data_IF_108557667749
#
_entry.id   IF_108557667749
#
_cell.length_a   1.000
_cell.length_b   1.000
_cell.length_c   1.000
_cell.angle_alpha   90.00
_cell.angle_beta   90.00
_cell.angle_gamma   90.00
#
_symmetry.space_group_name_H-M   'P 1'
#
loop_
_entity.id
_entity.type
_entity.pdbx_description
1 polymer ?
#
# COMPACT_ATOMS: atom_id res chain seq x y z
N UNK A 1 26.70 -9.98 -1.14
CA UNK A 1 24.88 -10.83 -0.75
C UNK A 1 24.65 -12.57 -0.35
N UNK A 2 24.47 -12.93 -0.15
CA UNK A 2 24.33 -14.78 0.53
C UNK A 2 23.74 -15.26 -0.46
N UNK A 3 22.98 -14.26 -1.64
CA UNK A 3 21.58 -14.53 -2.76
C UNK A 3 21.94 -14.01 -3.68
N UNK A 4 23.10 -13.97 -4.48
CA UNK A 4 23.13 -13.31 -5.50
C UNK A 4 22.12 -14.24 -6.87
N UNK A 5 23.27 -15.82 -6.45
CA UNK A 5 22.70 -16.68 -7.43
C UNK A 5 21.17 -16.55 -8.04
N UNK A 6 20.32 -16.21 -6.63
CA UNK A 6 18.86 -16.12 -6.85
C UNK A 6 18.23 -14.68 -7.42
N UNK A 7 19.28 -13.78 -7.31
CA UNK A 7 18.58 -12.38 -8.24
C UNK A 7 19.24 -12.57 -10.07
N UNK A 8 20.09 -13.32 -10.13
CA UNK A 8 20.50 -13.34 -11.41
C UNK A 8 19.70 -14.41 -11.93
N UNK A 9 19.04 -15.31 -11.88
CA UNK A 9 17.70 -16.12 -12.00
C UNK A 9 17.30 -15.57 -12.38
N UNK A 10 16.25 -14.52 -11.56
CA UNK A 10 15.29 -13.63 -11.74
C UNK A 10 15.30 -12.50 -12.87
N UNK A 11 16.43 -12.26 -13.13
CA UNK A 11 16.98 -10.91 -13.93
C UNK A 11 17.00 -11.86 -15.48
N UNK A 12 17.53 -12.92 -15.78
CA UNK A 12 17.21 -13.62 -16.60
C UNK A 12 16.00 -14.13 -17.34
N UNK A 13 15.06 -14.25 -16.82
CA UNK A 13 13.30 -14.29 -16.49
C UNK A 13 13.23 -13.22 -17.53
N UNK A 14 13.63 -11.65 -17.70
CA UNK A 14 13.22 -10.67 -18.11
C UNK A 14 11.51 -10.20 -17.82
N UNK A 15 11.34 -10.09 -16.83
CA UNK A 15 9.98 -9.31 -16.61
C UNK A 15 9.54 -8.22 -16.69
N UNK A 16 8.18 -7.82 -17.30
CA UNK A 16 8.41 -6.47 -18.00
C UNK A 16 7.35 -6.02 -16.61
N UNK A 17 6.38 -6.41 -15.95
CA UNK A 17 5.97 -6.30 -14.77
C UNK A 17 6.08 -6.61 -13.40
N UNK A 18 6.56 -6.18 -11.87
CA UNK A 18 6.53 -6.24 -10.78
C UNK A 18 5.19 -6.22 -10.20
N UNK A 19 4.52 -7.25 -9.31
CA UNK A 19 3.43 -7.14 -9.03
C UNK A 19 4.23 -7.09 -7.17
N UNK A 20 3.70 -6.05 -6.33
CA UNK A 20 4.35 -6.13 -4.95
C UNK A 20 3.19 -5.32 -3.91
N UNK A 21 3.58 -5.87 -2.52
CA UNK A 21 2.78 -5.70 -1.52
C UNK A 21 3.04 -4.03 -1.27
N UNK A 22 2.15 -3.56 -0.62
CA UNK A 22 1.74 -1.94 -0.49
C UNK A 22 2.52 -1.58 0.89
N UNK A 23 2.02 -2.52 2.68
CA UNK A 23 2.62 -2.45 3.07
C UNK A 23 4.23 -1.94 3.70
N UNK A 24 5.02 -3.10 3.02
CA UNK A 24 6.31 -2.59 2.91
C UNK A 24 6.74 -1.76 1.43
N UNK A 25 8.03 -1.18 1.36
CA UNK A 25 8.17 -0.83 0.39
C UNK A 25 10.00 -1.57 -0.66
N UNK A 26 10.49 -2.46 0.82
CA UNK A 26 11.25 -3.71 0.58
C UNK A 26 11.56 -4.46 -0.98
N UNK A 27 10.11 -4.86 -1.50
CA UNK A 27 9.93 -5.50 -2.59
C UNK A 27 10.13 -4.49 -3.59
N UNK A 28 9.94 -2.85 -3.54
CA UNK A 28 9.97 -2.32 -4.89
C UNK A 28 11.43 -1.76 -5.06
N UNK A 29 12.38 -1.95 -3.98
CA UNK A 29 13.62 -1.56 -4.25
C UNK A 29 14.61 -3.06 -4.74
N UNK A 30 14.15 -4.16 -4.74
CA UNK A 30 14.43 -5.02 -5.34
C UNK A 30 14.13 -5.18 -6.76
N UNK A 31 13.03 -5.32 -6.92
CA UNK A 31 12.31 -5.11 -8.08
C UNK A 31 13.12 -3.58 -9.09
N UNK A 32 13.16 -2.66 -8.63
CA UNK A 32 14.47 -1.71 -9.37
C UNK A 32 15.60 -2.51 -9.52
N UNK A 33 16.50 -2.83 -8.49
CA UNK A 33 17.80 -2.94 -8.56
C UNK A 33 17.56 -4.41 -9.82
N UNK A 34 16.49 -5.00 -10.04
CA UNK A 34 16.25 -6.16 -11.33
C UNK A 34 16.52 -5.56 -12.46
N UNK A 35 16.34 -4.31 -12.27
CA UNK A 35 15.76 -3.54 -13.57
C UNK A 35 14.61 -3.63 -13.95
N UNK A 36 13.59 -3.45 -13.56
CA UNK A 36 12.26 -3.67 -13.30
C UNK A 36 11.68 -2.11 -12.99
N UNK A 37 10.59 -1.08 -13.85
CA UNK A 37 10.87 -0.41 -13.84
C UNK A 37 9.13 -0.06 -13.60
N UNK A 38 8.47 -1.01 -14.41
CA UNK A 38 7.25 -0.74 -14.54
C UNK A 38 6.60 -1.80 -13.36
N UNK A 39 5.45 -1.05 -12.17
CA UNK A 39 5.09 -2.07 -11.01
C UNK A 39 3.64 -2.16 -10.87
N UNK A 40 3.48 -2.96 -10.29
CA UNK A 40 1.51 -2.69 -9.80
C UNK A 40 1.97 -2.82 -8.35
N UNK A 41 0.94 -1.64 -7.39
CA UNK A 41 0.86 -1.87 -6.27
C UNK A 41 -0.02 -3.04 -5.45
N UNK A 42 -0.34 -3.96 -4.53
CA UNK A 42 -1.18 -4.51 -4.28
C UNK A 42 -1.26 -4.39 -3.24
N UNK A 43 -2.47 -4.11 -2.16
CA UNK A 43 -2.91 -4.21 -0.73
C UNK A 43 -3.53 -5.14 -0.59
N UNK A 44 -3.08 -6.07 0.36
CA UNK A 44 -3.64 -7.28 0.96
C UNK A 44 -5.12 -6.35 1.95
N UNK A 45 -5.14 -5.30 2.03
CA UNK A 45 -6.05 -4.89 3.54
C UNK A 45 -6.33 -3.38 2.39
N UNK A 46 -6.86 -2.61 3.51
CA UNK A 46 -7.53 -1.48 2.81
C UNK A 46 -6.31 -0.19 2.77
N UNK A 47 -6.82 0.56 2.38
CA UNK A 47 -5.86 2.03 1.49
C UNK A 47 -4.97 2.30 2.79
N UNK A 48 -3.97 2.00 3.31
CA UNK A 48 -3.34 2.69 4.17
C UNK A 48 -2.45 4.04 4.19
N UNK A 49 -2.61 4.46 4.99
CA UNK A 49 -2.50 6.35 5.50
C UNK A 49 -0.77 6.85 4.44
N UNK A 50 0.10 5.94 4.41
CA UNK A 50 1.61 5.79 3.87
C UNK A 50 1.89 5.59 2.61
N UNK A 51 0.80 4.49 1.99
CA UNK A 51 0.53 4.27 0.72
C UNK A 51 -0.30 5.03 0.21
N UNK A 52 -1.60 5.87 0.70
CA UNK A 52 -2.56 7.13 0.37
C UNK A 52 -1.74 8.25 0.00
N UNK A 53 -0.41 8.67 1.36
CA UNK A 53 0.42 9.53 1.00
C UNK A 53 1.77 9.49 -0.14
N UNK A 54 2.04 8.44 -0.87
CA UNK A 54 3.13 8.07 -1.49
C UNK A 54 2.67 7.66 -2.55
N UNK A 55 1.07 7.44 -2.97
CA UNK A 55 0.67 7.65 -4.14
C UNK A 55 0.10 9.30 -4.62
N UNK A 56 -0.28 9.84 -3.65
CA UNK A 56 -0.76 11.22 -4.08
C UNK A 56 -2.11 11.03 -3.66
N UNK A 57 -2.97 10.21 -2.85
CA UNK A 57 -4.47 10.14 -2.96
C UNK A 57 -4.44 10.55 -1.53
N UNK A 58 -5.97 11.67 -1.32
CA UNK A 58 -5.83 12.49 -0.44
C UNK A 58 -6.57 12.15 1.02
N UNK A 59 -5.98 12.06 1.56
CA UNK A 59 -5.91 11.15 2.64
C UNK A 59 -6.47 12.61 3.89
N UNK A 60 -7.71 13.13 4.32
CA UNK A 60 -7.62 14.19 5.43
C UNK A 60 -7.90 13.58 6.72
N UNK A 61 -7.00 13.78 7.71
CA UNK A 61 -7.73 13.20 9.03
C UNK A 61 -8.39 14.13 9.59
N UNK A 62 -9.56 14.61 9.32
CA UNK A 62 -10.81 15.38 9.49
C UNK A 62 -11.98 14.47 9.78
N UNK A 63 -11.82 13.37 8.56
CA UNK A 63 -12.70 12.43 8.43
C UNK A 63 -12.81 10.56 8.15
N UNK A 64 -11.54 11.26 7.47
CA UNK A 64 -10.81 9.55 7.55
C UNK A 64 -9.98 9.32 8.44
N UNK A 65 -10.68 7.82 9.26
CA UNK A 65 -9.65 7.38 10.44
C UNK A 65 -8.70 6.58 9.77
N UNK A 66 -7.40 7.29 10.34
CA UNK A 66 -6.15 6.60 10.27
C UNK A 66 -6.44 4.76 10.13
N UNK A 67 -5.37 4.59 9.34
CA UNK A 67 -5.80 2.89 9.54
C UNK A 67 -5.16 1.44 10.51
N UNK A 68 -3.80 2.17 10.83
CA UNK A 68 -3.43 1.43 11.88
C UNK A 68 -3.56 2.22 13.29
N UNK A 69 -3.38 1.63 13.92
CA UNK A 69 -3.44 1.10 15.61
C UNK A 69 -4.91 2.18 16.09
N UNK A 70 -5.56 2.45 15.02
CA UNK A 70 -6.61 3.29 15.92
C UNK A 70 -7.66 2.54 15.63
N UNK A 71 -8.49 2.70 16.46
CA UNK A 71 -9.70 1.98 16.63
C UNK A 71 -10.94 2.95 16.54
N UNK A 72 -10.88 4.35 16.26
CA UNK A 72 -11.88 5.31 15.98
C UNK A 72 -12.65 4.91 14.15
N UNK A 73 -13.64 4.82 14.56
CA UNK A 73 -14.54 4.86 13.34
C UNK A 73 -14.75 6.21 12.57
N UNK A 74 -15.39 6.17 11.17
CA UNK A 74 -16.16 7.34 10.76
C UNK A 74 -16.30 8.04 11.00
N UNK A 75 -17.52 7.77 11.77
CA UNK A 75 -18.48 8.76 12.77
C UNK A 75 -17.01 9.36 14.45
N UNK A 76 -16.72 10.44 13.70
CA UNK A 76 -15.78 10.98 14.84
C UNK A 76 -16.14 12.23 15.51
N UNK A 77 -15.96 12.36 16.90
CA UNK A 77 -15.94 13.96 17.58
C UNK A 77 -15.11 14.43 17.40
N UNK A 78 -14.85 15.76 18.01
CA UNK A 78 -13.59 16.99 17.97
C UNK A 78 -12.60 16.49 18.32
N UNK A 79 -12.48 15.48 19.74
CA UNK A 79 -11.34 14.40 20.12
C UNK A 79 -10.90 13.57 19.37
N UNK A 80 -11.53 13.03 19.03
CA UNK A 80 -11.49 11.85 18.21
C UNK A 80 -10.46 12.25 17.27
N UNK A 81 -11.47 13.48 16.12
CA UNK A 81 -10.21 14.22 15.03
C UNK A 81 -9.04 14.35 15.57
N UNK A 82 -8.71 15.06 16.77
CA UNK A 82 -7.58 15.51 16.86
C UNK A 82 -6.32 14.16 17.34
N UNK A 83 -7.30 13.19 17.85
CA UNK A 83 -6.32 11.88 18.13
C UNK A 83 -6.03 11.60 17.07
N UNK A 84 -7.09 11.55 16.17
CA UNK A 84 -6.93 10.84 14.65
C UNK A 84 -5.73 11.42 13.77
N UNK A 85 -5.46 13.09 13.98
CA UNK A 85 -4.82 13.84 13.37
C UNK A 85 -3.50 13.22 13.71
N UNK A 86 -3.15 13.18 15.39
CA UNK A 86 -1.85 12.45 16.01
C UNK A 86 -1.64 11.45 15.63
N UNK A 87 -2.37 10.12 15.48
CA UNK A 87 -2.60 8.63 15.03
C UNK A 87 -1.54 8.93 13.71
N UNK A 88 -2.50 9.85 12.63
CA UNK A 88 -2.32 9.96 11.28
C UNK A 88 -0.66 10.36 11.02
N UNK A 89 -0.39 11.24 11.72
CA UNK A 89 0.82 11.91 11.79
C UNK A 89 2.01 10.62 12.34
N UNK A 90 1.87 10.11 13.29
CA UNK A 90 2.85 8.94 14.06
C UNK A 90 2.60 7.64 13.00
N UNK A 91 1.95 7.53 12.42
CA UNK A 91 1.90 6.57 11.47
C UNK A 91 2.58 6.79 9.95
N UNK A 92 2.76 7.99 10.02
CA UNK A 92 3.49 8.42 8.43
C UNK A 92 4.93 8.66 9.01
N UNK A 93 5.37 9.33 9.98
CA UNK A 93 6.63 9.19 10.66
C UNK A 93 6.52 8.23 10.81
N UNK A 94 6.77 6.68 11.30
CA UNK A 94 7.01 5.67 10.99
C UNK A 94 7.32 5.26 10.11
N UNK A 95 6.40 5.15 9.32
CA UNK A 95 7.04 4.49 7.85
C UNK A 95 7.85 5.23 6.89
N UNK A 96 8.15 6.28 7.24
CA UNK A 96 9.18 7.11 6.64
C UNK A 96 10.56 6.51 7.56
N UNK A 97 10.61 6.60 8.76
CA UNK A 97 11.58 6.14 9.63
C UNK A 97 12.31 4.84 9.01
N UNK A 98 10.95 4.12 8.91
CA UNK A 98 11.15 2.57 8.50
C UNK A 98 11.68 2.52 6.78
N UNK A 99 11.32 3.22 5.87
CA UNK A 99 11.54 3.05 4.70
C UNK A 99 12.55 3.74 4.00
N UNK A 100 13.01 4.90 5.25
CA UNK A 100 14.81 5.65 4.67
C UNK A 100 15.71 4.72 5.25
N UNK A 101 15.64 3.85 6.70
CA UNK A 101 16.44 2.17 6.62
C UNK A 101 16.61 1.54 5.73
N UNK A 102 15.12 1.10 4.85
CA UNK A 102 15.43 0.40 3.62
C UNK A 102 15.76 0.75 2.92
N UNK A 103 16.22 1.81 2.33
CA UNK A 103 16.79 2.59 1.42
C UNK A 103 18.06 2.89 1.79
N UNK A 104 18.41 3.36 2.83
CA UNK A 104 19.87 2.92 3.25
C UNK A 104 20.86 1.85 3.14
N UNK A 105 19.63 0.42 3.54
CA UNK A 105 20.05 -1.06 3.77
C UNK A 105 19.99 -1.06 1.97
N UNK A 106 19.47 -0.68 0.95
CA UNK A 106 19.77 -1.42 -0.48
C UNK A 106 20.54 -0.74 -0.50
N UNK A 107 20.91 0.82 -0.59
CA UNK A 107 22.04 1.24 -0.89
C UNK A 107 23.51 0.74 -0.65
N UNK A 108 23.58 0.19 0.56
CA UNK A 108 24.98 -0.78 0.50
C UNK A 108 25.29 -1.76 -0.67
N UNK A 109 24.21 -1.97 -1.13
CA UNK A 109 24.57 -2.94 -2.14
C UNK A 109 24.38 -2.98 -3.89
N UNK A 110 23.17 -1.69 -4.06
CA UNK A 110 22.95 -1.03 -5.33
C UNK A 110 23.61 0.41 -5.44
N UNK A 111 24.31 0.53 -4.68
CA UNK A 111 25.09 1.96 -4.70
C UNK A 111 24.72 3.15 -3.87
N UNK A 112 25.43 4.29 -4.02
CA UNK A 112 24.97 5.52 -3.01
C UNK A 112 23.38 6.17 -4.25
N UNK A 113 23.44 6.15 -5.32
CA UNK A 113 22.56 6.61 -5.99
C UNK A 113 20.95 6.23 -6.03
N UNK A 114 21.08 5.01 -5.68
CA UNK A 114 19.93 4.62 -5.92
C UNK A 114 18.70 5.03 -5.01
N UNK A 115 17.62 5.24 -5.63
CA UNK A 115 16.43 6.10 -5.68
C UNK A 115 15.89 6.24 -3.92
N UNK A 116 15.53 6.35 -3.40
CA UNK A 116 14.50 6.59 -2.40
C UNK A 116 13.24 5.32 -2.25
N UNK A 117 13.15 4.08 -1.64
CA UNK A 117 11.71 3.28 -2.03
C UNK A 117 10.37 4.27 -1.73
N UNK A 118 10.43 5.33 -1.25
CA UNK A 118 9.17 6.03 -1.40
C UNK A 118 8.81 6.75 -2.81
N UNK A 119 10.88 7.34 -3.48
CA UNK A 119 10.05 7.63 -4.77
C UNK A 119 9.66 6.52 -5.94
N UNK A 120 10.57 5.42 -5.66
CA UNK A 120 9.78 4.10 -6.77
C UNK A 120 8.84 3.92 -6.36
N UNK A 121 7.36 4.33 -5.24
CA UNK A 121 6.69 4.19 -4.79
C UNK A 121 5.66 4.64 -5.51
N UNK A 122 5.92 6.07 -5.44
CA UNK A 122 4.94 6.83 -5.96
C UNK A 122 5.37 6.51 -7.79
N UNK A 123 6.25 5.88 -8.36
CA UNK A 123 6.36 5.97 -10.00
C UNK A 123 5.13 4.70 -10.18
N UNK A 124 4.14 3.99 -9.59
CA UNK A 124 3.78 2.76 -9.39
C UNK A 124 2.64 3.01 -10.68
N UNK A 125 2.18 2.26 -11.55
CA UNK A 125 1.35 2.93 -12.43
C UNK A 125 -0.14 2.25 -12.61
N UNK A 126 -0.31 1.53 -11.46
CA UNK A 126 -1.46 1.11 -10.41
C UNK A 126 -1.47 0.99 -8.79
N UNK A 127 -2.79 1.17 -8.07
CA UNK A 127 -2.40 0.63 -6.93
C UNK A 127 -4.34 -0.77 -7.34
N UNK A 128 -3.86 -1.64 -6.66
CA UNK A 128 -4.52 -2.71 -6.59
C UNK A 128 -4.78 -3.06 -5.15
N UNK A 129 -6.52 -2.61 -4.55
CA UNK A 129 -6.54 -2.20 -2.96
C UNK A 129 -7.84 -3.84 -2.70
N UNK A 130 -7.24 -4.47 -1.99
CA UNK A 130 -8.01 -5.69 -1.53
C UNK A 130 -9.65 -4.98 -0.29
N UNK A 131 -10.43 -3.91 -0.80
CA UNK A 131 -11.20 -3.73 -0.18
C UNK A 131 -12.25 -3.19 -1.35
N UNK A 132 -13.42 -3.41 -0.64
CA UNK A 132 -14.94 -2.89 -1.14
C UNK A 132 -14.82 -1.44 -1.70
N UNK A 133 -15.20 -0.88 -2.53
CA UNK A 133 -15.27 0.57 -2.61
C UNK A 133 -16.65 1.27 -1.61
N UNK A 134 -17.55 0.22 -1.50
CA UNK A 134 -18.82 0.85 -1.07
C UNK A 134 -18.98 0.39 0.27
N UNK A 135 -18.03 -0.35 1.21
CA UNK A 135 -18.05 -0.85 1.99
C UNK A 135 -16.97 -0.33 2.81
N UNK A 136 -15.87 0.55 1.98
CA UNK A 136 -14.59 1.30 2.54
C UNK A 136 -14.57 2.72 3.27
N UNK A 137 -14.15 3.39 4.11
CA UNK A 137 -14.67 4.64 4.37
C UNK A 137 -14.17 5.47 3.06
N UNK A 138 -15.45 6.48 3.09
CA UNK A 138 -15.57 6.99 2.20
C UNK A 138 -14.32 8.36 1.57
N UNK A 139 -13.68 7.82 1.13
CA UNK A 139 -12.32 9.15 0.73
C UNK A 139 -12.59 9.30 -0.87
N UNK A 140 -11.96 10.59 -1.40
CA UNK A 140 -11.09 10.69 -2.59
C UNK A 140 -10.18 9.77 -2.89
N UNK A 141 -10.44 9.44 -4.06
CA UNK A 141 -9.62 8.44 -5.15
C UNK A 141 -8.65 8.70 -6.01
N UNK A 142 -7.82 8.26 -6.86
CA UNK A 142 -7.59 8.37 -8.37
C UNK A 142 -7.90 7.46 -9.00
N UNK A 143 -7.88 7.70 -10.38
CA UNK A 143 -8.25 6.55 -11.11
C UNK A 143 -7.21 5.41 -11.31
N UNK A 144 -5.80 6.20 -10.89
CA UNK A 144 -5.13 4.63 -10.73
C UNK A 144 -5.03 3.89 -9.52
N UNK A 145 -6.06 3.99 -8.94
CA UNK A 145 -6.72 3.16 -7.33
C UNK A 145 -7.86 2.51 -7.82
N UNK A 146 -7.63 0.90 -8.21
CA UNK A 146 -8.60 0.17 -8.21
C UNK A 146 -9.26 -0.65 -7.14
N UNK A 147 -10.10 -0.66 -6.56
CA UNK A 147 -10.83 -1.74 -5.68
C UNK A 147 -10.88 -3.40 -6.67
N UNK A 148 -10.74 -4.27 -5.95
CA UNK A 148 -10.94 -5.42 -6.03
C UNK A 148 -11.40 -6.23 -5.15
N UNK A 149 -12.15 -6.25 -4.34
CA UNK A 149 -12.38 -6.57 -2.89
C UNK A 149 -13.51 -7.73 -3.24
N UNK A 150 -13.55 -8.81 -2.64
CA UNK A 150 -14.13 -10.03 -3.21
C UNK A 150 -13.17 -10.80 -4.26
N UNK A 151 -12.40 -10.43 -4.61
CA UNK A 151 -11.74 -11.19 -5.57
C UNK A 151 -11.13 -12.98 -5.07
N UNK A 152 -11.72 -13.92 -5.57
CA UNK A 152 -12.06 -15.22 -5.40
C UNK A 152 -13.20 -15.67 -4.70
N UNK A 153 -14.31 -14.61 -4.59
CA UNK A 153 -15.54 -15.55 -3.81
C UNK A 153 -16.24 -15.82 -5.09
N UNK A 154 -16.35 -17.07 -4.68
CA UNK A 154 -17.58 -18.04 -5.77
C UNK A 154 -19.05 -17.31 -5.67
N UNK A 155 -19.77 -17.73 -6.91
CA UNK A 155 -21.08 -17.65 -7.04
C UNK A 155 -21.46 -17.70 -5.65
N UNK A 156 -22.74 -16.91 -5.73
CA UNK A 156 -23.48 -16.63 -4.31
C UNK A 156 -24.00 -17.98 -4.45
N UNK A 157 -24.84 -18.82 -3.40
CA UNK A 157 -25.63 -19.76 -3.29
C UNK A 157 -26.80 -18.76 -3.17
N UNK A 158 -27.94 -19.44 -3.72
CA UNK A 158 -29.23 -18.95 -3.82
C UNK A 158 -29.86 -18.94 -2.19
N UNK A 159 -30.35 -17.80 -2.05
CA UNK A 159 -31.13 -17.14 -0.58
C UNK A 159 -32.39 -18.06 -0.40
N UNK A 160 -32.12 -19.04 0.19
CA UNK A 160 -33.21 -19.83 1.05
C UNK A 160 -34.11 -18.96 1.38
N UNK A 161 -35.64 -19.17 1.27
CA UNK A 161 -36.46 -18.40 1.06
C UNK A 161 -37.27 -18.08 2.76
N UNK A 162 -36.23 -18.50 3.73
CA UNK A 162 -36.82 -18.38 5.14
C UNK A 162 -35.61 -17.74 5.95
N UNK A 163 -35.56 -16.49 5.84
CA UNK A 163 -35.28 -15.49 6.83
C UNK A 163 -36.64 -14.10 6.41
N UNK A 164 -37.69 -14.29 7.22
CA UNK A 164 -38.49 -12.90 7.22
C UNK A 164 -38.49 -12.54 8.66
N UNK A 165 -37.75 -11.34 8.59
CA UNK A 165 -37.90 -10.29 9.94
C UNK A 165 -39.19 -9.93 10.22
#
# INVERSE_FOLDING_TARGET
MARHKEFDIIRDYNFDIAITETVDLCGLGIMRYLGIKNHIWHSTTPLHDNVAYNLGVPNPASYIPSTEENLIGPKMTFYDKAFNFYMHGVTLYMHHYGTDRATEAIRKYAGPNFPNVRQIASESVLAVINSDEFLDIARPILHKTIYIGGLGIGDPEPVKEEVIF
#
